data_IF_462620682682
#
_entry.id   IF_462620682682
#
_cell.length_a   1.000
_cell.length_b   1.000
_cell.length_c   1.000
_cell.angle_alpha   90.00
_cell.angle_beta   90.00
_cell.angle_gamma   90.00
#
_symmetry.space_group_name_H-M   'P 1'
#
loop_
_entity.id
_entity.type
_entity.pdbx_description
1 polymer ?
#
# COMPACT_ATOMS: atom_id res chain seq x y z
N UNK A 1 -13.82 -72.77 -32.95
CA UNK A 1 -14.62 -73.17 -31.48
C UNK A 1 -15.25 -72.16 -30.83
N UNK A 2 -16.47 -71.73 -31.26
CA UNK A 2 -17.70 -70.57 -30.67
C UNK A 2 -18.37 -71.00 -29.17
N UNK A 3 -18.47 -70.48 -28.57
CA UNK A 3 -18.99 -71.20 -27.55
C UNK A 3 -19.74 -69.70 -27.05
N UNK A 4 -21.26 -69.69 -27.46
CA UNK A 4 -22.35 -68.72 -27.44
C UNK A 4 -22.33 -69.02 -25.47
N UNK A 5 -22.32 -67.84 -24.94
CA UNK A 5 -23.39 -67.97 -23.85
C UNK A 5 -24.87 -66.48 -23.63
N UNK A 6 -25.85 -66.99 -23.78
CA UNK A 6 -27.06 -66.54 -23.64
C UNK A 6 -27.28 -65.14 -22.39
N UNK A 7 -28.13 -64.03 -22.47
CA UNK A 7 -28.40 -63.13 -21.76
C UNK A 7 -29.38 -63.58 -20.95
N UNK A 8 -29.48 -64.01 -19.47
CA UNK A 8 -30.21 -64.21 -18.96
C UNK A 8 -30.97 -62.68 -18.43
N UNK A 9 -32.62 -62.79 -18.60
CA UNK A 9 -33.37 -61.88 -18.44
C UNK A 9 -33.70 -61.40 -17.03
N UNK A 10 -33.27 -60.43 -16.22
CA UNK A 10 -33.89 -60.27 -14.85
C UNK A 10 -34.60 -59.12 -14.82
N UNK A 11 -35.82 -59.01 -14.03
CA UNK A 11 -36.90 -57.98 -13.91
C UNK A 11 -37.05 -56.85 -14.23
N UNK A 12 -37.77 -56.13 -14.85
CA UNK A 12 -38.61 -54.92 -14.22
C UNK A 12 -39.41 -54.91 -13.20
N UNK A 13 -38.39 -53.92 -11.76
CA UNK A 13 -39.29 -53.61 -10.71
C UNK A 13 -38.27 -52.31 -9.99
N UNK A 14 -37.81 -51.78 -10.76
CA UNK A 14 -36.87 -50.75 -10.00
C UNK A 14 -36.92 -49.52 -10.51
N UNK A 15 -37.93 -48.61 -11.05
CA UNK A 15 -38.32 -47.44 -11.15
C UNK A 15 -38.79 -46.46 -10.43
N UNK A 16 -39.34 -46.99 -9.30
CA UNK A 16 -40.18 -45.84 -8.25
C UNK A 16 -39.80 -45.57 -7.45
N UNK A 17 -38.59 -45.88 -6.94
CA UNK A 17 -37.89 -45.60 -5.37
C UNK A 17 -37.06 -44.30 -5.69
N UNK A 18 -36.29 -44.82 -6.91
CA UNK A 18 -35.01 -43.86 -6.89
C UNK A 18 -35.36 -42.45 -7.60
N UNK A 19 -37.01 -41.95 -8.34
CA UNK A 19 -37.35 -41.21 -8.38
C UNK A 19 -37.46 -39.75 -6.99
N UNK A 20 -37.96 -40.26 -5.96
CA UNK A 20 -38.10 -39.35 -4.59
C UNK A 20 -36.79 -38.81 -4.05
N UNK A 21 -35.96 -40.03 -4.03
CA UNK A 21 -34.79 -39.55 -3.50
C UNK A 21 -34.03 -38.46 -4.12
N UNK A 22 -34.14 -38.26 -5.44
CA UNK A 22 -33.27 -37.27 -6.48
C UNK A 22 -34.25 -35.99 -6.43
N UNK A 23 -35.34 -36.58 -6.44
CA UNK A 23 -36.22 -34.71 -6.45
C UNK A 23 -36.02 -34.14 -4.83
N UNK A 24 -36.10 -34.83 -3.54
CA UNK A 24 -35.39 -34.45 -2.53
C UNK A 24 -33.73 -33.36 -2.14
N UNK A 25 -33.15 -34.23 -3.01
CA UNK A 25 -31.90 -33.49 -3.21
C UNK A 25 -31.31 -32.54 -4.21
N UNK A 26 -32.80 -32.32 -4.85
CA UNK A 26 -32.38 -31.00 -5.63
C UNK A 26 -32.76 -29.96 -5.25
N UNK A 27 -34.08 -29.84 -3.84
CA UNK A 27 -34.64 -29.02 -3.43
C UNK A 27 -33.16 -28.08 -2.01
N UNK A 28 -32.59 -28.84 -1.86
CA UNK A 28 -31.11 -28.40 -1.42
C UNK A 28 -30.22 -27.37 -1.41
N UNK A 29 -30.19 -27.69 -2.82
CA UNK A 29 -29.44 -26.59 -3.30
C UNK A 29 -30.07 -25.19 -4.24
N UNK A 30 -30.82 -24.75 -2.55
CA UNK A 30 -30.78 -23.44 -2.75
C UNK A 30 -29.32 -22.67 -2.96
N UNK A 31 -29.19 -22.06 -3.93
CA UNK A 31 -27.87 -21.13 -4.37
C UNK A 31 -27.79 -20.34 -3.81
N UNK A 32 -26.44 -20.66 -3.07
CA UNK A 32 -25.44 -19.52 -2.51
C UNK A 32 -24.62 -19.17 -4.19
N UNK A 33 -25.63 -18.33 -4.65
CA UNK A 33 -25.30 -17.73 -5.57
C UNK A 33 -23.68 -17.47 -5.36
N UNK A 34 -22.44 -17.46 -5.70
CA UNK A 34 -21.20 -16.42 -5.52
C UNK A 34 -21.61 -15.46 -5.47
N UNK A 35 -21.60 -14.63 -4.20
CA UNK A 35 -21.62 -12.67 -4.88
C UNK A 35 -20.56 -12.81 -5.50
N UNK A 36 -20.67 -12.26 -7.02
CA UNK A 36 -19.67 -11.71 -7.59
C UNK A 36 -19.22 -11.09 -6.67
N UNK A 37 -17.98 -10.42 -6.54
CA UNK A 37 -16.95 -9.49 -6.27
C UNK A 37 -17.42 -8.61 -7.19
N UNK A 38 -18.09 -7.22 -6.86
CA UNK A 38 -18.47 -6.21 -7.65
C UNK A 38 -17.51 -5.06 -7.55
N UNK A 39 -17.14 -4.56 -8.56
CA UNK A 39 -16.19 -3.52 -9.01
C UNK A 39 -17.41 -2.11 -8.21
N UNK A 40 -17.05 -1.45 -7.38
CA UNK A 40 -18.05 -0.25 -6.49
C UNK A 40 -17.16 0.99 -7.03
N UNK A 41 -17.81 2.13 -7.27
CA UNK A 41 -17.15 3.41 -7.49
C UNK A 41 -17.36 4.21 -6.56
N UNK A 42 -16.17 3.86 -5.14
CA UNK A 42 -16.14 4.70 -4.18
C UNK A 42 -14.81 5.64 -4.04
N UNK A 43 -13.81 5.66 -4.40
CA UNK A 43 -12.71 6.46 -5.11
C UNK A 43 -13.49 7.90 -5.12
N UNK A 44 -12.82 9.10 -4.29
CA UNK A 44 -13.98 10.23 -4.19
C UNK A 44 -12.42 11.13 -4.24
N UNK A 45 -11.49 11.30 -4.37
CA UNK A 45 -10.54 11.70 -4.75
C UNK A 45 -9.06 11.05 -5.00
N UNK A 46 -8.30 11.93 -5.55
CA UNK A 46 -6.79 11.31 -6.13
C UNK A 46 -6.19 12.58 -6.08
N UNK A 47 -4.70 12.61 -5.95
CA UNK A 47 -3.94 13.85 -5.67
C UNK A 47 -2.33 12.76 -5.37
N UNK A 48 -1.53 13.81 -6.44
CA UNK A 48 -0.38 13.72 -6.24
C UNK A 48 0.77 14.86 -5.84
N UNK A 49 1.22 14.66 -4.85
CA UNK A 49 2.71 15.31 -4.24
C UNK A 49 3.59 14.33 -4.08
N UNK A 50 4.83 15.78 -4.63
CA UNK A 50 6.38 15.12 -3.81
C UNK A 50 6.62 14.75 -2.33
N UNK A 51 7.50 14.11 -2.01
CA UNK A 51 7.48 13.31 -0.88
C UNK A 51 8.50 14.47 -0.22
N UNK A 52 9.81 15.01 -1.03
CA UNK A 52 10.30 16.64 -0.30
C UNK A 52 9.85 18.00 0.05
N UNK A 53 8.38 17.15 -0.14
CA UNK A 53 7.09 18.45 -0.02
C UNK A 53 7.37 20.26 -0.63
N UNK A 54 8.26 20.13 -1.91
CA UNK A 54 8.83 20.69 -2.70
C UNK A 54 7.24 20.83 -4.39
N UNK A 55 6.93 22.00 -4.18
CA UNK A 55 5.91 22.28 -5.69
C UNK A 55 6.38 22.67 -6.47
N UNK A 56 7.63 22.49 -7.09
CA UNK A 56 8.05 22.45 -8.11
C UNK A 56 7.86 21.16 -8.97
N UNK A 57 8.04 21.13 -10.34
CA UNK A 57 8.10 20.05 -11.56
C UNK A 57 9.01 18.82 -11.02
N UNK A 58 8.35 17.32 -10.57
CA UNK A 58 9.50 16.20 -10.71
C UNK A 58 10.07 16.12 -11.94
N UNK A 59 11.59 15.34 -11.78
CA UNK A 59 12.41 15.18 -12.70
C UNK A 59 11.93 13.33 -13.03
N UNK A 60 12.10 13.31 -14.14
CA UNK A 60 12.19 11.82 -14.52
C UNK A 60 13.63 11.06 -13.87
N UNK A 61 13.37 9.86 -13.24
CA UNK A 61 14.16 8.73 -12.44
C UNK A 61 14.27 9.44 -11.07
N UNK A 62 14.37 10.77 -10.18
CA UNK A 62 14.89 11.20 -9.42
C UNK A 62 13.66 11.38 -8.52
N UNK A 63 12.65 12.26 -8.46
CA UNK A 63 11.68 12.49 -7.40
C UNK A 63 10.56 11.30 -7.51
N UNK A 64 10.56 11.49 -5.82
CA UNK A 64 9.21 10.55 -5.65
C UNK A 64 8.28 11.32 -5.39
N UNK A 65 7.12 11.30 -5.52
CA UNK A 65 5.86 11.35 -5.41
C UNK A 65 4.70 10.03 -4.48
N UNK A 66 3.97 11.03 -3.36
CA UNK A 66 3.49 10.02 -3.15
C UNK A 66 1.62 10.34 -3.54
N UNK A 67 1.28 9.31 -4.21
CA UNK A 67 -0.02 9.04 -4.79
C UNK A 67 -0.92 9.09 -3.47
N UNK A 68 -2.02 10.04 -3.49
CA UNK A 68 -2.87 9.28 -1.97
C UNK A 68 -4.22 9.60 -2.67
N UNK A 69 -5.31 8.90 -2.13
CA UNK A 69 -6.80 8.76 -2.68
C UNK A 69 -7.65 8.58 -1.89
N UNK A 70 -8.75 9.23 -1.96
CA UNK A 70 -9.46 8.91 -0.88
C UNK A 70 -10.81 7.91 -1.18
N UNK A 71 -11.56 7.35 -0.26
CA UNK A 71 -12.59 6.76 -0.55
C UNK A 71 -13.90 7.04 0.46
N UNK A 72 -14.95 6.94 -0.44
CA UNK A 72 -16.37 7.04 0.65
C UNK A 72 -17.35 5.98 -0.22
N UNK A 73 -17.95 5.09 0.72
CA UNK A 73 -19.28 4.47 0.87
C UNK A 73 -20.51 4.73 0.90
N UNK A 74 -20.71 6.02 1.76
CA UNK A 74 -21.99 7.19 2.00
C UNK A 74 -22.94 6.64 0.63
N UNK A 75 -24.13 5.89 0.94
CA UNK A 75 -25.44 5.62 0.31
C UNK A 75 -24.54 5.24 -0.79
N UNK A 76 -23.94 3.87 -0.85
CA UNK A 76 -23.27 2.50 -1.84
C UNK A 76 -23.77 1.41 -0.39
N UNK A 77 -23.88 0.47 -0.98
CA UNK A 77 -23.97 -1.35 -0.62
C UNK A 77 -22.56 -1.45 -0.96
N UNK A 78 -21.96 -1.91 0.20
CA UNK A 78 -20.52 -2.75 -0.24
C UNK A 78 -20.19 -3.94 0.92
N UNK A 79 -20.09 -4.99 0.37
CA UNK A 79 -20.18 -6.08 1.08
C UNK A 79 -18.24 -6.63 0.80
N UNK A 80 -18.38 -7.82 1.70
CA UNK A 80 -16.84 -8.51 1.77
C UNK A 80 -16.53 -8.86 0.48
N UNK A 81 -15.14 -8.87 0.00
CA UNK A 81 -14.70 -8.96 -1.61
C UNK A 81 -15.01 -7.94 -2.51
N UNK A 82 -16.04 -6.69 -2.24
CA UNK A 82 -16.35 -6.15 -3.59
C UNK A 82 -15.04 -5.23 -4.18
N UNK A 83 -14.56 -4.73 -4.56
CA UNK A 83 -13.51 -3.98 -5.10
C UNK A 83 -13.33 -2.96 -5.91
N UNK A 84 -12.50 -2.21 -5.78
CA UNK A 84 -12.09 -0.62 -7.09
C UNK A 84 -11.17 -1.11 -7.60
N UNK A 85 -10.57 -0.59 -8.43
CA UNK A 85 -9.09 -0.35 -9.18
C UNK A 85 -8.59 0.87 -9.53
N UNK A 86 -7.56 1.08 -9.52
CA UNK A 86 -6.92 2.54 -9.84
C UNK A 86 -5.58 2.08 -10.76
N UNK A 87 -6.00 2.86 -11.88
CA UNK A 87 -4.47 2.08 -13.10
C UNK A 87 -3.68 3.08 -12.93
N UNK A 88 -2.33 3.48 -12.82
CA UNK A 88 -1.23 3.83 -12.27
C UNK A 88 -0.91 4.26 -13.69
N UNK A 89 -0.86 5.74 -14.36
CA UNK A 89 -0.58 6.53 -15.27
C UNK A 89 0.88 6.33 -16.10
N UNK A 90 1.38 6.36 -17.05
CA UNK A 90 2.55 5.83 -17.65
C UNK A 90 3.34 6.43 -17.53
N UNK A 91 3.32 7.97 -17.58
CA UNK A 91 4.06 8.50 -16.75
C UNK A 91 4.40 8.50 -15.66
N UNK A 92 4.35 7.23 -14.59
CA UNK A 92 4.41 7.06 -13.05
C UNK A 92 4.74 5.66 -13.35
N UNK A 93 6.08 5.19 -12.29
CA UNK A 93 6.17 3.97 -11.94
C UNK A 93 6.21 3.81 -10.29
N UNK A 94 4.89 2.65 -9.74
CA UNK A 94 4.91 2.41 -8.48
C UNK A 94 5.96 1.78 -8.38
N UNK A 95 6.77 2.12 -6.77
CA UNK A 95 8.67 1.98 -6.44
C UNK A 95 8.02 1.80 -5.06
N UNK A 96 8.82 0.06 -5.00
CA UNK A 96 8.80 -0.13 -3.63
C UNK A 96 10.13 -0.38 -2.80
N UNK A 97 10.26 0.26 -2.14
CA UNK A 97 11.30 -0.04 -1.06
C UNK A 97 11.94 -1.35 -0.29
N UNK A 98 10.49 -2.02 -0.30
CA UNK A 98 10.85 -3.58 0.11
C UNK A 98 11.13 -4.38 -0.97
N UNK A 99 11.97 -3.75 -2.06
CA UNK A 99 11.92 -4.47 -3.08
C UNK A 99 10.84 -6.13 -3.83
N UNK A 100 9.85 -5.93 -3.01
CA UNK A 100 8.87 -6.25 -3.35
C UNK A 100 8.56 -6.29 -5.31
N UNK A 101 8.22 -7.27 -6.02
CA UNK A 101 7.66 -7.47 -7.18
C UNK A 101 6.02 -6.72 -7.04
N UNK A 102 5.32 -7.46 -5.59
CA UNK A 102 3.72 -6.58 -6.03
C UNK A 102 3.87 -5.97 -4.28
N UNK A 103 3.46 -4.65 -4.32
CA UNK A 103 2.83 -3.92 -2.96
C UNK A 103 1.89 -4.49 -2.40
N UNK A 104 1.75 -5.12 -1.25
CA UNK A 104 0.69 -5.60 -0.48
C UNK A 104 0.50 -4.14 0.97
N UNK A 105 -0.61 -3.57 1.32
CA UNK A 105 -0.94 -3.02 2.36
C UNK A 105 -2.64 -3.04 2.26
N UNK A 106 -3.02 -2.64 4.05
CA UNK A 106 -4.40 -2.86 4.40
C UNK A 106 -4.52 -1.76 4.85
N UNK A 107 -5.86 -0.80 4.39
CA UNK A 107 -6.39 0.41 4.92
C UNK A 107 -6.93 -0.37 6.54
N UNK A 108 -6.68 0.23 8.01
CA UNK A 108 -6.63 0.13 8.91
C UNK A 108 -7.82 0.82 9.66
N UNK A 109 -8.68 0.47 10.53
CA UNK A 109 -9.65 1.47 11.14
C UNK A 109 -8.36 1.56 12.83
N UNK A 110 -9.35 2.06 13.71
CA UNK A 110 -8.47 2.52 14.51
C UNK A 110 -8.04 2.06 15.43
N UNK A 111 -8.81 0.29 15.42
CA UNK A 111 -8.76 -0.53 16.33
C UNK A 111 -7.50 -1.79 15.55
N UNK A 112 -6.96 -0.61 14.28
CA UNK A 112 -5.96 -1.90 13.35
C UNK A 112 -6.65 -3.45 13.44
N UNK A 113 -7.63 -2.84 12.52
CA UNK A 113 -8.27 -4.09 11.73
C UNK A 113 -8.16 -3.83 10.17
N UNK A 114 -8.02 -4.72 9.72
CA UNK A 114 -8.24 -4.95 7.74
C UNK A 114 -9.60 -4.00 7.42
N UNK A 115 -9.44 -3.11 6.86
CA UNK A 115 -11.14 -2.70 6.03
C UNK A 115 -11.35 -2.75 4.65
N UNK A 116 -10.17 -2.34 3.79
CA UNK A 116 -9.60 -2.59 2.57
C UNK A 116 -8.08 -3.47 2.43
N UNK A 117 -8.37 -4.10 1.72
CA UNK A 117 -6.83 -4.82 1.30
C UNK A 117 -6.44 -4.45 -0.03
N UNK A 118 -5.06 -3.78 -0.49
CA UNK A 118 -4.49 -3.42 -1.28
C UNK A 118 -3.60 -3.62 -2.05
N UNK A 119 -3.47 -4.16 -3.05
CA UNK A 119 -2.61 -5.01 -4.18
C UNK A 119 -2.21 -4.26 -5.19
N UNK A 120 -1.02 -3.57 -5.35
CA UNK A 120 -0.56 -3.22 -6.61
C UNK A 120 1.05 -4.02 -7.15
N UNK A 121 1.24 -4.05 -8.63
CA UNK A 121 2.71 -4.31 -8.60
C UNK A 121 3.33 -3.33 -8.89
N UNK A 122 4.95 -3.83 -8.43
CA UNK A 122 5.80 -2.80 -8.67
C UNK A 122 5.55 -2.61 -10.23
N UNK A 123 6.22 -1.30 -10.38
CA UNK A 123 6.58 -0.85 -12.24
C UNK A 123 5.23 0.00 -12.87
N UNK A 124 5.88 0.06 -14.32
CA UNK A 124 4.73 1.19 -14.73
C UNK A 124 3.66 0.32 -15.51
N UNK A 125 2.85 1.58 -15.95
CA UNK A 125 1.45 1.14 -16.39
C UNK A 125 0.41 0.21 -15.58
N UNK A 126 0.99 -0.02 -14.31
CA UNK A 126 0.36 -0.90 -13.32
C UNK A 126 -1.40 -0.17 -12.82
N UNK A 127 -2.30 -1.73 -12.23
CA UNK A 127 -3.17 -1.52 -12.13
C UNK A 127 -3.12 -2.24 -10.37
N UNK A 128 -3.48 -0.96 -9.56
CA UNK A 128 -3.73 -1.07 -8.26
C UNK A 128 -5.43 -1.87 -8.19
N UNK A 129 -5.62 -3.41 -7.21
CA UNK A 129 -6.73 -3.08 -7.07
C UNK A 129 -6.78 -3.31 -5.59
N UNK A 130 -8.15 -3.06 -4.82
CA UNK A 130 -8.12 -2.75 -3.67
C UNK A 130 -9.69 -3.60 -3.16
N UNK A 131 -9.83 -4.43 -1.87
CA UNK A 131 -10.87 -5.05 -2.07
C UNK A 131 -11.16 -4.94 -0.66
N UNK A 132 -12.63 -5.05 -0.36
CA UNK A 132 -13.22 -4.98 0.99
C UNK A 132 -13.19 -5.99 1.58
N UNK A 133 -12.43 -5.76 2.92
CA UNK A 133 -12.63 -7.06 3.68
C UNK A 133 -13.78 -7.20 4.86
N UNK A 134 -13.98 -8.83 5.58
CA UNK A 134 -14.78 -8.63 6.64
C UNK A 134 -15.57 -7.54 7.16
N UNK A 135 -15.07 -6.38 7.56
CA UNK A 135 -14.94 -5.11 8.31
C UNK A 135 -17.01 -4.48 7.70
N UNK A 136 -16.44 -4.82 6.15
CA UNK A 136 -17.54 -4.19 5.29
C UNK A 136 -18.93 -4.97 5.49
N UNK A 137 -18.95 -6.18 6.58
CA UNK A 137 -20.17 -7.02 6.61
C UNK A 137 -21.43 -5.95 7.69
N UNK A 138 -20.63 -5.66 9.01
CA UNK A 138 -20.77 -5.38 10.11
C UNK A 138 -21.18 -3.69 9.97
N UNK A 139 -20.75 -2.64 8.84
CA UNK A 139 -20.09 -1.53 9.06
C UNK A 139 -20.41 -1.04 7.45
N UNK A 140 -21.27 0.43 7.15
CA UNK A 140 -21.36 0.93 5.95
C UNK A 140 -21.06 2.46 6.31
N UNK A 141 -21.29 3.24 5.33
CA UNK A 141 -20.48 4.79 4.94
C UNK A 141 -18.82 4.51 5.43
N UNK A 142 -18.57 3.75 5.06
CA UNK A 142 -16.69 3.59 4.88
C UNK A 142 -15.99 4.41 4.50
N UNK A 143 -15.16 5.31 5.44
CA UNK A 143 -14.59 6.76 4.68
C UNK A 143 -13.08 6.40 5.38
N UNK A 144 -12.15 6.67 4.20
CA UNK A 144 -10.83 5.92 3.67
C UNK A 144 -9.93 7.15 3.07
N UNK A 145 -8.64 6.87 3.92
CA UNK A 145 -7.47 7.28 2.96
C UNK A 145 -6.70 6.11 2.21
N UNK A 146 -5.80 6.44 1.43
CA UNK A 146 -5.09 5.42 1.29
C UNK A 146 -3.58 6.30 0.59
N UNK A 147 -2.55 5.77 0.65
CA UNK A 147 -1.26 6.14 0.12
C UNK A 147 -0.43 5.42 -0.51
N UNK A 148 0.23 5.42 -1.92
CA UNK A 148 1.35 4.62 -2.55
C UNK A 148 2.32 5.74 -3.40
N UNK A 149 3.40 4.91 -3.29
CA UNK A 149 5.15 5.41 -3.72
C UNK A 149 4.69 5.28 -5.07
N UNK A 150 5.40 6.74 -5.67
CA UNK A 150 5.31 6.35 -7.31
C UNK A 150 6.79 7.66 -7.33
N UNK A 151 6.74 6.93 -8.40
CA UNK A 151 8.32 7.61 -9.09
C UNK A 151 7.78 8.04 -10.66
N UNK A 152 7.87 9.56 -11.06
CA UNK A 152 8.52 9.91 -12.34
C UNK A 152 9.28 9.56 -13.43
N UNK A 153 8.58 9.21 -14.83
CA UNK A 153 9.32 7.86 -15.56
C UNK A 153 9.53 8.25 -16.98
N UNK A 154 8.52 9.41 -17.54
CA UNK A 154 8.40 9.95 -18.53
C UNK A 154 7.89 11.13 -18.59
N UNK A 155 8.93 12.26 -19.00
CA UNK A 155 8.54 13.33 -19.05
C UNK A 155 7.23 13.75 -19.99
N UNK A 156 6.17 15.07 -19.07
CA UNK A 156 5.61 15.53 -19.93
C UNK A 156 5.14 17.06 -19.98
N UNK A 157 4.57 17.79 -20.80
CA UNK A 157 4.92 18.78 -20.29
C UNK A 157 2.80 19.41 -20.00
N UNK A 158 2.33 18.16 -20.11
CA UNK A 158 0.63 18.51 -19.71
C UNK A 158 0.93 18.41 -18.04
N UNK A 159 0.12 19.60 -17.72
CA UNK A 159 -0.35 19.86 -16.19
C UNK A 159 -1.27 18.85 -15.47
N UNK A 160 -1.44 18.04 -16.19
CA UNK A 160 -2.41 16.79 -15.64
C UNK A 160 -2.09 15.54 -16.05
N UNK A 161 -2.23 14.47 -15.58
CA UNK A 161 -2.39 12.73 -15.45
C UNK A 161 -2.96 12.24 -15.33
N UNK A 162 -3.98 11.27 -15.81
CA UNK A 162 -4.91 10.42 -16.06
C UNK A 162 -4.83 8.96 -14.69
N UNK A 163 -5.59 9.05 -14.25
CA UNK A 163 -5.87 7.74 -13.32
C UNK A 163 -7.22 6.94 -13.83
N UNK A 164 -7.25 5.98 -14.50
CA UNK A 164 -8.22 5.28 -14.63
C UNK A 164 -8.86 4.45 -12.92
N UNK A 165 -10.16 5.00 -12.91
CA UNK A 165 -10.68 4.26 -11.52
C UNK A 165 -12.06 3.07 -12.04
N UNK A 166 -11.51 2.03 -11.85
CA UNK A 166 -12.71 1.10 -12.41
C UNK A 166 -12.89 1.61 -13.99
N UNK A 167 -11.72 2.01 -14.74
CA UNK A 167 -12.26 2.12 -16.60
C UNK A 167 -12.47 3.73 -16.85
N UNK A 168 -12.90 4.53 -15.57
CA UNK A 168 -13.28 5.68 -15.78
C UNK A 168 -11.79 6.86 -15.32
N UNK A 169 -11.66 7.68 -16.63
CA UNK A 169 -10.69 8.57 -15.92
C UNK A 169 -10.61 9.81 -14.92
N UNK A 170 -9.77 9.92 -14.13
CA UNK A 170 -10.30 11.22 -12.79
C UNK A 170 -8.73 11.59 -13.25
N UNK A 171 -8.38 13.05 -13.54
CA UNK A 171 -8.09 13.91 -13.79
C UNK A 171 -6.93 14.39 -13.03
N UNK A 172 -5.88 14.25 -12.90
CA UNK A 172 -5.44 14.52 -11.53
C UNK A 172 -4.07 15.78 -12.14
N UNK A 173 -3.49 16.87 -11.29
CA UNK A 173 -2.79 17.81 -11.58
C UNK A 173 -1.63 17.45 -11.03
N UNK A 174 -0.34 17.54 -11.51
CA UNK A 174 1.29 17.26 -11.36
C UNK A 174 1.52 18.81 -10.58
N UNK A 175 2.86 18.33 -9.81
CA UNK A 175 3.37 19.05 -8.90
C UNK A 175 3.88 20.15 -10.05
N UNK A 176 4.22 21.38 -9.76
CA UNK A 176 4.62 21.95 -10.58
C UNK A 176 3.95 22.49 -12.21
N UNK A 177 2.79 21.48 -12.34
CA UNK A 177 2.39 21.43 -14.28
C UNK A 177 2.83 20.91 -14.94
N UNK A 178 4.06 20.12 -14.55
CA UNK A 178 4.89 19.08 -15.56
C UNK A 178 5.67 17.79 -15.23
N UNK A 179 6.03 16.70 -15.79
CA UNK A 179 7.21 16.08 -15.19
C UNK A 179 8.72 17.03 -16.39
N UNK A 180 9.75 16.82 -15.84
CA UNK A 180 10.91 17.03 -16.64
C UNK A 180 11.47 16.78 -16.54
N UNK A 181 11.83 16.42 -18.09
CA UNK A 181 13.32 15.12 -18.54
C UNK A 181 14.22 15.67 -18.33
N UNK A 182 15.06 16.73 -17.92
CA UNK A 182 15.91 16.99 -17.75
C UNK A 182 16.43 17.27 -16.37
N UNK A 183 17.48 16.61 -15.60
CA UNK A 183 17.38 16.94 -14.26
C UNK A 183 19.14 17.57 -13.89
N UNK A 184 19.34 18.96 -13.90
CA UNK A 184 19.97 19.53 -13.69
C UNK A 184 20.60 19.23 -12.18
N UNK A 185 22.11 18.69 -12.09
CA UNK A 185 22.96 18.31 -10.94
C UNK A 185 23.51 19.60 -10.72
N UNK A 186 22.96 20.18 -9.56
CA UNK A 186 23.69 21.73 -9.14
C UNK A 186 24.08 21.13 -7.57
N UNK A 187 25.17 20.97 -7.08
CA UNK A 187 25.68 20.97 -6.00
C UNK A 187 25.91 22.53 -5.36
N UNK A 188 25.19 22.89 -4.66
CA UNK A 188 25.19 24.43 -3.68
C UNK A 188 26.10 24.66 -2.95
N UNK A 189 25.80 23.62 -1.94
CA UNK A 189 26.52 23.54 -0.57
C UNK A 189 27.08 21.85 -0.74
N UNK A 190 28.22 21.89 0.21
CA UNK A 190 28.56 20.23 0.90
C UNK A 190 27.46 20.17 1.60
N UNK A 191 26.79 18.99 1.30
CA UNK A 191 25.80 17.93 2.28
C UNK A 191 26.13 16.46 2.54
N UNK A 192 25.24 16.02 2.96
CA UNK A 192 24.78 14.17 3.21
C UNK A 192 23.71 14.64 2.79
N UNK A 193 23.50 13.21 2.52
CA UNK A 193 22.28 12.72 2.32
C UNK A 193 22.03 10.89 2.26
N UNK A 194 20.73 10.78 2.26
CA UNK A 194 20.91 8.69 2.23
C UNK A 194 19.24 8.97 1.41
N UNK A 195 19.57 7.43 0.27
CA UNK A 195 18.40 6.97 -0.14
C UNK A 195 18.22 6.03 0.29
N UNK A 196 16.67 5.00 0.01
CA UNK A 196 16.34 3.51 0.24
C UNK A 196 17.50 2.72 -1.41
N UNK A 197 17.78 1.87 -0.94
CA UNK A 197 18.45 0.96 -2.44
C UNK A 197 17.26 0.55 -3.00
N UNK A 198 17.24 0.50 -3.62
CA UNK A 198 15.98 0.64 -5.20
C UNK A 198 16.14 -0.83 -5.35
N UNK A 199 15.24 -1.96 -5.25
CA UNK A 199 15.44 -3.39 -5.01
C UNK A 199 15.57 -3.86 -3.94
N UNK A 200 16.17 -3.46 -2.51
CA UNK A 200 16.71 -3.91 -1.65
C UNK A 200 16.77 -2.93 0.04
N UNK A 201 15.43 -3.23 0.55
CA UNK A 201 15.00 -2.65 1.33
C UNK A 201 16.00 -3.22 2.17
N UNK A 202 17.02 -3.77 2.63
CA UNK A 202 17.93 -4.25 3.76
C UNK A 202 18.57 -2.93 3.72
N UNK A 203 19.08 -2.10 2.68
CA UNK A 203 20.36 -1.26 2.60
C UNK A 203 20.00 0.13 2.16
N UNK A 204 20.57 0.92 2.77
CA UNK A 204 21.09 2.79 2.46
C UNK A 204 22.25 2.90 1.49
N UNK A 205 22.08 3.70 0.45
CA UNK A 205 22.57 4.38 0.01
C UNK A 205 23.18 5.63 0.98
N UNK A 206 24.06 5.86 1.19
CA UNK A 206 24.55 6.96 1.58
C UNK A 206 25.76 7.99 0.56
N UNK A 207 25.29 9.52 0.38
CA UNK A 207 25.99 10.15 -0.37
C UNK A 207 26.62 11.40 0.65
N UNK A 208 27.72 11.39 -0.03
CA UNK A 208 28.86 12.59 0.69
C UNK A 208 28.81 13.55 -0.26
N UNK A 209 28.04 14.96 -0.70
CA UNK A 209 28.59 16.07 -1.52
C UNK A 209 29.09 16.71 -1.16
N UNK A 210 30.84 17.06 -1.89
CA UNK A 210 31.77 18.06 -0.74
C UNK A 210 32.13 19.41 -1.90
N UNK A 211 31.67 20.50 -1.46
CA UNK A 211 32.08 21.70 -2.80
C UNK A 211 33.70 21.79 -2.33
N UNK A 212 34.57 21.96 -3.12
CA UNK A 212 35.96 21.87 -2.79
C UNK A 212 36.26 23.67 -2.33
N UNK A 213 35.83 24.54 -3.10
CA UNK A 213 35.48 25.71 -2.60
C UNK A 213 34.91 25.52 -0.99
N UNK A 214 34.11 25.11 -0.22
CA UNK A 214 33.53 25.52 0.70
C UNK A 214 34.51 24.23 2.05
N UNK A 215 35.77 23.63 1.47
CA UNK A 215 36.88 23.27 2.56
C UNK A 215 37.37 24.51 2.92
N UNK A 216 38.23 24.14 4.19
CA UNK A 216 39.18 25.38 5.08
C UNK A 216 39.90 25.15 4.14
N UNK A 217 40.33 27.61 3.81
CA UNK A 217 41.39 27.88 3.02
C UNK A 217 42.66 27.04 3.69
N UNK A 218 43.53 26.55 2.54
CA UNK A 218 44.70 25.49 2.73
C UNK A 218 44.86 24.30 3.19
N UNK A 219 43.21 23.56 3.02
CA UNK A 219 43.49 22.84 3.01
C UNK A 219 43.83 21.75 2.20
N UNK A 220 44.94 20.54 2.26
CA UNK A 220 45.53 19.92 0.84
C UNK A 220 44.61 18.40 1.11
N UNK A 221 44.10 17.94 2.07
CA UNK A 221 43.50 16.87 2.08
C UNK A 221 41.82 16.85 2.43
N UNK A 222 41.11 15.67 2.32
CA UNK A 222 39.78 16.04 2.89
C UNK A 222 40.25 14.51 3.52
N UNK A 223 39.36 15.00 4.74
CA UNK A 223 39.14 13.67 6.25
C UNK A 223 37.61 13.96 6.04
N UNK A 224 37.00 13.14 5.99
CA UNK A 224 35.60 12.60 6.60
C UNK A 224 35.97 11.74 7.32
N UNK A 225 35.21 11.97 8.84
CA UNK A 225 35.07 11.24 9.97
C UNK A 225 32.98 10.61 9.99
N UNK A 226 32.75 9.45 9.91
CA UNK A 226 31.43 9.21 9.64
C UNK A 226 31.14 8.15 10.51
N UNK A 227 29.76 8.44 11.11
CA UNK A 227 29.18 8.03 12.64
C UNK A 227 27.74 7.48 12.21
N UNK A 228 27.93 6.55 12.25
CA UNK A 228 26.38 6.14 12.24
C UNK A 228 25.16 6.34 13.70
N UNK A 229 24.18 6.37 13.14
CA UNK A 229 23.32 6.44 14.29
C UNK A 229 22.52 5.22 14.38
N UNK A 230 22.80 4.76 15.94
CA UNK A 230 22.68 3.49 16.18
C UNK A 230 20.91 3.56 17.16
N UNK A 231 20.07 4.42 16.88
CA UNK A 231 19.36 4.75 17.60
C UNK A 231 17.95 4.41 16.77
N UNK A 232 17.86 4.32 16.03
CA UNK A 232 16.60 3.94 14.83
C UNK A 232 16.78 2.15 14.47
N UNK A 233 17.74 1.46 15.43
CA UNK A 233 18.20 -0.30 15.35
C UNK A 233 19.69 -0.19 14.36
N UNK A 234 20.42 0.76 14.13
CA UNK A 234 21.47 0.73 13.67
C UNK A 234 21.76 0.22 12.18
N UNK A 235 22.67 0.41 11.30
CA UNK A 235 22.96 0.24 10.14
C UNK A 235 24.53 -0.24 10.47
N UNK A 236 24.92 -0.63 9.71
CA UNK A 236 26.67 -1.41 9.41
C UNK A 236 27.26 -1.26 7.86
N UNK A 237 28.41 -0.63 7.70
CA UNK A 237 28.86 -0.45 6.44
C UNK A 237 29.18 -1.57 5.72
N UNK A 238 28.73 -1.60 4.57
CA UNK A 238 29.18 -2.39 3.89
C UNK A 238 30.25 -2.78 3.02
N UNK A 239 31.35 -3.50 3.18
CA UNK A 239 32.41 -3.58 3.05
C UNK A 239 32.48 -3.30 1.44
N UNK A 240 33.29 -2.43 0.64
CA UNK A 240 33.94 -2.26 -0.71
C UNK A 240 32.63 -2.08 -1.53
N UNK A 241 31.73 -1.54 -0.78
CA UNK A 241 30.76 -1.00 -1.66
C UNK A 241 30.76 0.95 -1.58
N UNK A 242 32.12 1.16 -1.38
CA UNK A 242 32.51 2.52 -1.43
C UNK A 242 33.19 3.28 -2.89
N UNK A 243 32.58 4.20 -3.54
CA UNK A 243 32.70 4.69 -4.50
C UNK A 243 33.17 5.98 -4.76
N UNK A 244 34.27 7.18 -4.73
CA UNK A 244 34.30 8.26 -4.66
C UNK A 244 34.56 8.25 -6.19
N UNK A 245 33.90 9.66 -6.28
CA UNK A 245 33.95 10.36 -7.66
C UNK A 245 34.19 11.63 -7.50
N UNK A 246 35.31 12.21 -8.67
CA UNK A 246 36.03 13.62 -8.38
C UNK A 246 35.30 14.35 -9.64
N UNK A 247 35.09 15.66 -9.66
CA UNK A 247 34.65 16.27 -10.66
C UNK A 247 35.47 17.69 -10.44
N UNK A 248 36.32 18.57 -11.74
CA UNK A 248 37.05 19.36 -11.65
C UNK A 248 36.00 20.63 -11.39
N UNK A 249 34.86 21.01 -12.22
CA UNK A 249 34.42 21.81 -12.53
C UNK A 249 32.56 21.12 -11.98
N UNK A 250 31.82 22.43 -11.92
CA UNK A 250 30.11 22.02 -11.89
C UNK A 250 29.49 21.60 -13.23
N UNK A 251 30.11 21.73 -14.49
CA UNK A 251 30.21 21.14 -15.71
C UNK A 251 30.43 19.89 -15.76
N UNK A 252 31.57 19.84 -15.52
CA UNK A 252 31.78 17.73 -15.21
C UNK A 252 30.84 17.42 -14.18
N UNK A 253 30.67 17.99 -12.97
CA UNK A 253 29.35 17.45 -12.40
C UNK A 253 28.09 16.82 -13.09
N UNK A 254 27.97 18.33 -13.33
CA UNK A 254 26.48 17.89 -14.11
C UNK A 254 26.51 16.87 -15.33
N UNK A 255 27.67 16.49 -15.65
CA UNK A 255 27.41 15.56 -16.93
C UNK A 255 27.78 14.26 -16.52
N UNK A 256 27.61 14.16 -14.99
CA UNK A 256 28.38 12.86 -14.30
C UNK A 256 28.74 11.73 -14.92
N UNK A 257 29.98 12.06 -15.56
CA UNK A 257 31.35 11.47 -16.20
C UNK A 257 32.61 10.76 -15.47
N UNK A 258 32.64 11.43 -14.26
CA UNK A 258 33.66 10.76 -13.24
C UNK A 258 33.68 9.31 -13.28
N UNK A 259 34.77 8.65 -12.98
CA UNK A 259 34.79 7.46 -12.88
C UNK A 259 34.78 6.86 -11.23
N UNK A 260 33.87 5.86 -10.68
CA UNK A 260 34.51 5.37 -9.36
C UNK A 260 35.58 5.23 -9.32
N UNK A 261 36.49 5.87 -7.72
CA UNK A 261 37.55 5.27 -7.22
C UNK A 261 37.27 4.38 -6.39
N UNK A 262 38.11 3.38 -6.25
CA UNK A 262 37.65 2.44 -4.62
C UNK A 262 39.01 2.72 -3.56
N UNK A 263 38.38 2.49 -2.51
CA UNK A 263 39.88 2.45 -1.45
C UNK A 263 41.05 1.99 -2.01
N UNK A 264 42.24 2.72 -1.80
CA UNK A 264 43.17 2.07 -2.22
C UNK A 264 43.45 2.72 -3.42
N UNK A 265 42.63 3.08 -4.58
CA UNK A 265 43.12 3.77 -5.95
C UNK A 265 43.70 5.29 -5.94
N UNK A 266 45.00 5.42 -6.77
CA UNK A 266 45.31 6.59 -6.78
C UNK A 266 44.25 7.95 -7.17
N UNK A 267 44.68 8.55 -6.28
CA UNK A 267 44.00 10.28 -7.15
C UNK A 267 45.13 11.43 -6.96
N UNK A 268 45.30 12.09 -7.91
CA UNK A 268 46.29 13.29 -7.78
C UNK A 268 47.95 12.63 -6.99
N UNK A 269 48.28 13.07 -6.55
CA UNK A 269 49.61 12.38 -6.06
C UNK A 269 49.52 11.71 -4.61
N UNK A 270 48.49 11.27 -4.78
CA UNK A 270 47.89 10.98 -3.32
C UNK A 270 46.90 9.44 -3.52
N UNK A 271 46.22 9.02 -2.67
CA UNK A 271 45.49 7.83 -2.56
C UNK A 271 44.00 8.02 -1.78
N UNK A 272 43.69 7.36 -2.28
CA UNK A 272 41.75 7.63 -1.49
C UNK A 272 41.95 6.37 -0.94
N UNK A 273 41.95 6.69 0.76
CA UNK A 273 41.84 5.93 1.66
C UNK A 273 40.40 5.63 2.72
N UNK A 274 39.90 4.83 3.07
CA UNK A 274 38.76 4.06 3.23
C UNK A 274 38.63 2.99 4.67
N UNK A 275 38.83 3.75 5.65
CA UNK A 275 39.01 2.55 7.18
C UNK A 275 37.86 2.52 7.81
N UNK A 276 37.32 1.45 8.23
CA UNK A 276 35.99 1.15 9.20
C UNK A 276 36.83 1.62 10.71
N UNK A 277 35.42 2.11 11.45
CA UNK A 277 35.79 2.45 13.02
C UNK A 277 36.13 0.51 13.48
N UNK A 278 37.07 0.89 14.49
CA UNK A 278 37.13 0.07 15.61
C UNK A 278 35.65 -0.92 15.92
N UNK A 279 34.84 0.12 16.74
CA UNK A 279 34.13 -0.65 16.96
C UNK A 279 32.57 -0.78 15.90
N UNK A 280 32.98 -0.91 14.03
CA UNK A 280 32.23 -0.88 13.23
C UNK A 280 30.90 0.26 13.22
N UNK A 281 31.16 1.26 13.95
CA UNK A 281 30.19 2.37 14.07
C UNK A 281 30.23 3.46 13.10
N UNK A 282 30.93 3.34 12.49
CA UNK A 282 31.08 4.16 11.38
C UNK A 282 32.76 4.45 10.31
N UNK A 283 33.36 5.39 9.74
CA UNK A 283 34.96 5.06 9.13
C UNK A 283 35.34 6.47 8.62
N UNK A 284 36.62 6.31 8.31
CA UNK A 284 37.05 7.32 8.32
C UNK A 284 38.15 7.43 6.87
N UNK A 285 37.34 8.06 5.75
CA UNK A 285 38.03 8.22 4.55
C UNK A 285 39.08 9.64 4.50
N UNK A 286 39.91 9.25 2.90
CA UNK A 286 40.80 10.54 2.89
C UNK A 286 41.38 10.27 2.41
N UNK A 287 41.46 11.80 1.19
CA UNK A 287 42.29 11.64 0.12
C UNK A 287 42.19 13.65 -0.46
N UNK A 288 43.38 13.57 -1.69
CA UNK A 288 43.76 14.86 -1.49
C UNK A 288 42.87 15.74 -2.13
N UNK A 289 43.17 16.77 -1.47
CA UNK A 289 42.33 18.20 -2.30
C UNK A 289 43.07 18.63 -3.76
N UNK A 290 42.34 18.25 -4.98
CA UNK A 290 43.07 18.03 -6.35
C UNK A 290 42.62 19.78 -6.44
N UNK A 291 41.60 20.87 -6.32
CA UNK A 291 41.40 21.96 -7.15
C UNK A 291 40.41 22.35 -5.84
N UNK A 292 40.61 23.72 -5.73
CA UNK A 292 39.85 24.52 -5.10
C UNK A 292 38.03 24.54 -5.49
N UNK A 293 37.85 24.32 -6.35
CA UNK A 293 36.62 24.51 -7.25
C UNK A 293 36.04 23.08 -7.14
N UNK A 294 36.86 21.95 -7.27
CA UNK A 294 36.58 20.83 -7.54
C UNK A 294 34.94 20.20 -6.83
N UNK A 295 34.43 18.97 -7.35
CA UNK A 295 33.57 18.78 -6.32
C UNK A 295 34.00 17.02 -6.54
N UNK A 296 33.77 16.49 -4.79
CA UNK A 296 34.53 15.58 -4.27
C UNK A 296 32.83 14.58 -4.18
N UNK A 297 32.35 13.73 -4.54
CA UNK A 297 31.01 12.26 -4.16
C UNK A 297 31.59 11.55 -3.76
N UNK A 298 31.34 11.03 -2.56
CA UNK A 298 31.74 9.68 -1.23
C UNK A 298 30.13 9.32 -1.33
N UNK A 299 29.80 8.23 -2.38
CA UNK A 299 28.80 7.44 -2.20
C UNK A 299 29.16 5.69 -1.10
N UNK A 300 28.48 5.51 -0.21
CA UNK A 300 28.47 3.87 0.19
C UNK A 300 27.13 3.06 0.94
N UNK A 301 27.53 1.78 0.75
CA UNK A 301 26.22 1.21 0.94
C UNK A 301 26.39 1.27 3.06
N UNK A 302 24.98 0.94 3.55
CA UNK A 302 24.97 0.72 4.67
C UNK A 302 24.11 -0.73 4.48
N UNK A 303 24.05 -1.61 5.61
CA UNK A 303 22.78 -2.68 5.55
C UNK A 303 22.19 -2.07 6.84
N UNK A 304 21.24 -2.70 6.73
CA UNK A 304 20.03 -2.17 8.09
C UNK A 304 19.81 -3.39 9.40
N UNK A 305 20.48 -3.25 10.67
CA UNK A 305 20.61 -4.52 10.70
C UNK A 305 18.96 -5.07 11.49
N UNK A 306 18.35 -4.20 11.78
CA UNK A 306 16.89 -4.43 12.37
C UNK A 306 16.00 -3.96 10.83
N UNK A 307 15.83 -5.05 10.13
CA UNK A 307 14.21 -5.23 9.42
C UNK A 307 13.22 -5.00 9.63
N UNK A 308 12.80 -5.14 11.26
CA UNK A 308 11.30 -5.00 11.50
C UNK A 308 11.27 -3.70 11.72
N UNK A 309 12.43 -2.78 11.74
CA UNK A 309 11.99 -1.49 12.08
C UNK A 309 11.55 -0.46 10.46
N UNK A 310 12.56 -1.34 9.54
CA UNK A 310 12.00 -0.71 8.33
C UNK A 310 10.65 -0.61 8.28
N UNK A 311 9.39 -1.35 8.28
CA UNK A 311 8.06 -1.41 8.25
C UNK A 311 7.82 -0.45 8.80
N UNK A 312 7.76 0.17 9.43
CA UNK A 312 7.48 1.19 10.56
C UNK A 312 7.35 2.82 9.87
N UNK A 313 7.61 2.90 9.21
CA UNK A 313 8.12 4.18 8.75
C UNK A 313 8.85 4.75 9.80
N UNK A 314 10.69 4.39 9.44
CA UNK A 314 11.75 4.98 10.62
C UNK A 314 12.60 6.19 9.88
N UNK A 315 12.99 7.29 10.50
CA UNK A 315 13.72 8.35 9.93
C UNK A 315 15.62 7.48 10.41
N UNK A 316 16.70 6.85 9.26
CA UNK A 316 18.05 6.80 9.80
C UNK A 316 18.63 8.39 9.47
N UNK A 317 19.46 8.40 11.09
CA UNK A 317 20.35 9.77 10.78
C UNK A 317 21.69 9.30 10.95
N UNK A 318 22.05 10.28 9.81
CA UNK A 318 24.14 10.05 9.59
C UNK A 318 24.87 10.75 9.63
N UNK A 319 25.92 11.04 10.41
CA UNK A 319 26.50 12.63 10.85
C UNK A 319 28.12 11.92 10.22
N UNK A 320 28.86 13.09 9.36
CA UNK A 320 29.41 13.61 8.64
C UNK A 320 30.42 14.68 9.24
N UNK A 321 31.86 14.50 10.34
CA UNK A 321 32.86 15.37 10.05
C UNK A 321 33.63 15.82 9.05
N UNK A 322 33.82 16.67 8.02
CA UNK A 322 34.19 17.12 6.71
C UNK A 322 35.45 18.02 7.15
N UNK A 323 36.45 17.54 7.62
CA UNK A 323 37.66 18.57 8.27
C UNK A 323 37.33 19.41 8.80
N UNK A 324 36.87 18.59 10.09
CA UNK A 324 35.86 19.32 11.45
C UNK A 324 35.27 19.92 11.54
N UNK A 325 34.17 20.16 10.23
CA UNK A 325 32.84 20.80 10.16
C UNK A 325 31.57 19.58 10.11
N UNK A 326 30.96 19.64 10.89
CA UNK A 326 29.77 18.72 10.88
C UNK A 326 29.02 18.34 10.07
N UNK A 327 28.43 17.55 9.03
CA UNK A 327 27.66 17.73 8.50
C UNK A 327 26.36 16.63 8.59
N UNK A 328 25.04 16.43 8.71
CA UNK A 328 23.72 15.56 9.25
C UNK A 328 23.16 15.21 7.82
N UNK A 329 23.19 14.26 7.50
CA UNK A 329 21.85 13.33 7.15
C UNK A 329 20.87 12.15 7.12
N UNK A 330 19.65 12.41 6.81
CA UNK A 330 18.46 11.40 7.23
C UNK A 330 18.44 10.81 5.81
N UNK A 331 17.72 9.89 6.12
CA UNK A 331 16.41 9.68 5.20
C UNK A 331 15.79 8.53 6.09
N UNK A 332 14.40 9.00 5.23
CA UNK A 332 13.10 8.31 5.78
C UNK A 332 12.93 7.04 4.55
N UNK A 333 12.58 5.80 5.59
CA UNK A 333 12.11 4.19 4.70
C UNK A 333 10.47 4.56 5.49
N UNK A 334 9.73 4.53 4.23
CA UNK A 334 8.41 4.76 3.91
C UNK A 334 7.64 3.01 4.02
N UNK A 335 7.13 2.63 4.49
CA UNK A 335 6.34 1.94 4.08
C UNK A 335 5.86 1.80 2.07
N UNK A 336 5.74 0.87 1.99
CA UNK A 336 5.29 0.70 0.08
C UNK A 336 4.04 1.19 0.26
N UNK A 337 3.15 0.91 0.73
CA UNK A 337 1.96 1.71 0.93
C UNK A 337 1.36 1.75 2.61
N UNK A 338 0.42 2.67 2.12
CA UNK A 338 -0.28 2.84 3.70
C UNK A 338 -1.88 3.64 3.80
N UNK A 339 -2.64 3.15 4.86
CA UNK A 339 -4.16 3.56 4.69
C UNK A 339 -4.79 3.25 5.81
N UNK A 340 -5.76 4.50 6.07
CA UNK A 340 -6.94 4.04 7.19
C UNK A 340 -7.84 4.15 6.41
N UNK A 341 -9.24 3.61 7.43
CA UNK A 341 -10.49 3.48 6.96
C UNK A 341 -11.27 3.49 8.11
N UNK A 342 -12.39 3.41 8.23
CA UNK A 342 -13.37 4.28 9.21
C UNK A 342 -15.31 3.44 8.87
N UNK A 343 -15.60 3.03 9.91
CA UNK A 343 -17.32 3.17 9.00
C UNK A 343 -18.26 3.29 10.28
N UNK A 344 -19.32 3.32 10.42
CA UNK A 344 -20.52 3.41 10.74
C UNK A 344 -20.98 1.69 11.12
N UNK A 345 -20.56 1.45 11.97
CA UNK A 345 -21.66 0.52 12.98
C UNK A 345 -23.08 -0.45 12.38
N UNK A 346 -23.71 -1.09 11.62
CA UNK A 346 -24.76 -1.44 11.06
C UNK A 346 -25.80 -1.34 12.46
N UNK A 347 -26.84 -1.20 12.46
CA UNK A 347 -28.15 -1.11 13.24
C UNK A 347 -28.04 -2.40 13.05
N UNK A 348 -28.13 -2.54 14.93
CA UNK A 348 -28.36 -4.02 15.47
C UNK A 348 -30.03 -4.23 14.86
N UNK A 349 -30.36 -5.76 13.98
CA UNK A 349 -31.92 -5.76 13.76
C UNK A 349 -32.41 -5.76 15.39
N UNK A 350 -33.39 -4.34 15.53
CA UNK A 350 -34.39 -4.49 16.44
C UNK A 350 -35.00 -6.03 16.41
N UNK A 351 -35.35 -6.42 17.83
CA UNK A 351 -36.62 -7.78 17.46
C UNK A 351 -37.31 -7.94 16.86
N UNK A 352 -37.98 -8.50 15.67
CA UNK A 352 -39.18 -8.39 15.53
C UNK A 352 -40.03 -8.95 16.45
N UNK A 353 -40.95 -8.32 17.03
CA UNK A 353 -42.27 -8.51 17.94
C UNK A 353 -42.95 -9.53 17.29
N UNK A 354 -41.98 -11.02 17.49
CA UNK A 354 -43.30 -11.92 17.11
C UNK A 354 -45.00 -11.64 17.76
N UNK A 355 -45.64 -11.01 16.74
CA UNK A 355 -47.17 -10.62 17.57
C UNK A 355 -47.74 -11.52 18.08
N UNK A 356 -47.96 -11.11 19.36
CA UNK A 356 -48.88 -11.95 20.25
C UNK A 356 -49.74 -12.46 19.68
N UNK A 357 -49.83 -13.65 19.60
CA UNK A 357 -50.97 -14.36 19.09
C UNK A 357 -52.71 -13.57 19.65
N UNK A 358 -53.85 -13.10 18.85
CA UNK A 358 -54.48 -12.64 18.79
C UNK A 358 -55.61 -13.63 19.61
N UNK A 359 -56.48 -13.35 21.29
CA UNK A 359 -56.73 -13.98 22.16
C UNK A 359 -57.79 -14.68 21.40
N UNK A 360 -57.78 -15.99 20.80
CA UNK A 360 -58.44 -17.01 20.20
C UNK A 360 -60.50 -16.66 20.87
N UNK A 361 -61.04 -16.26 20.29
CA UNK A 361 -62.78 -15.47 20.63
C UNK A 361 -63.13 -17.18 21.46
N UNK A 362 -63.47 -16.65 23.04
CA UNK A 362 -64.27 -17.64 23.78
C UNK A 362 -65.35 -17.86 23.14
N UNK A 363 -65.49 -19.24 22.81
CA UNK A 363 -67.15 -19.21 22.31
C UNK A 363 -67.97 -19.47 23.97
N UNK A 364 -69.08 -18.12 23.63
CA UNK A 364 -70.19 -18.16 24.37
C UNK A 364 -70.91 -19.14 24.34
N UNK A 365 -70.91 -20.08 25.64
CA UNK A 365 -71.98 -21.16 25.64
C UNK A 365 -73.38 -20.44 25.00
N UNK A 366 -74.16 -21.39 24.14
CA UNK A 366 -75.61 -21.28 23.89
C UNK A 366 -76.46 -21.30 24.85
N UNK A 367 -77.06 -21.04 25.45
CA UNK A 367 -78.18 -21.16 26.36
C UNK A 367 -79.04 -22.03 26.32
N UNK A 368 -78.84 -22.79 26.95
CA UNK A 368 -79.78 -24.17 26.73
C UNK A 368 -81.22 -23.91 26.58
N UNK A 369 -82.45 -24.54 25.85
CA UNK A 369 -83.64 -23.87 25.72
C UNK A 369 -84.69 -24.28 26.70
N UNK A 370 -85.68 -23.14 27.36
CA UNK A 370 -86.30 -23.69 28.56
C UNK A 370 -87.43 -24.35 28.09
N UNK A 371 -87.52 -25.16 28.68
CA UNK A 371 -88.91 -26.11 28.66
C UNK A 371 -89.99 -25.50 28.48
N UNK A 372 -90.94 -25.75 27.34
CA UNK A 372 -92.33 -25.27 26.85
C UNK A 372 -93.25 -25.95 28.03
N UNK A 373 -93.72 -24.91 28.73
CA UNK A 373 -94.81 -25.76 29.63
C UNK A 373 -96.01 -25.82 28.71
N UNK A 374 -97.01 -26.92 28.59
CA UNK A 374 -97.77 -27.81 28.07
C UNK A 374 -99.14 -26.99 28.98
N UNK A 375 -100.53 -26.42 27.88
CA UNK A 375 -101.52 -26.06 28.86
C UNK A 375 -102.71 -26.87 29.42
N UNK A 376 -102.81 -26.71 30.49
CA UNK A 376 -104.19 -27.68 31.26
C UNK A 376 -104.94 -27.16 30.15
N UNK A 377 -105.81 -28.34 29.81
CA UNK A 377 -107.73 -28.22 29.35
C UNK A 377 -108.42 -27.53 30.08
N UNK A 378 -109.09 -26.70 29.96
CA UNK A 378 -110.17 -26.53 30.18
C UNK A 378 -111.41 -26.75 30.37
N UNK A 379 -112.05 -27.17 31.68
CA UNK A 379 -112.94 -27.87 31.67
C UNK A 379 -114.82 -27.37 30.85
N UNK A 380 -115.26 -28.28 30.47
CA UNK A 380 -116.56 -28.15 29.39
C UNK A 380 -117.82 -27.79 30.46
N UNK A 381 -118.64 -27.16 30.42
CA UNK A 381 -119.70 -26.78 30.84
C UNK A 381 -121.17 -27.86 30.44
N UNK A 382 -121.56 -28.45 31.82
CA UNK A 382 -122.44 -29.32 31.86
C UNK A 382 -124.07 -28.86 31.66
N UNK A 383 -125.22 -29.14 31.36
CA UNK A 383 -126.30 -28.71 30.97
C UNK A 383 -127.45 -28.30 31.91
#
# INVERSE_FOLDING_TARGET
METHVHPRRIGRLFPLVVGLIVAGLLAAFIAIAPSYAASVGVVTNISLAREDKETTAPTVGIHVMTMSFDIDTTGKDVAPGDTFTIQIPPELKVISDSGSSTLNFSMLNDDKVPVVDCSVPAGEGVSMTCTFGEYARDHHSIIGHGTVRTKAVHATTSSTVSFPVNGTAVIVDLPGGSISGTYERILRNTQKWGQPKEGDSSRIIWEIDIKGSQLPEGATEVEIVDTFDMSSGGYSLVPGSENLYYYNNDAEFQADQAPALKAGAPIGDGTFTMEASADGKGFTATFPRLTKNGTYVLQYEATINNLATVRGGVTFHNDALINAKLYTGGVDIHSDGSGDANGDANPTPTPSVTPTPEPTPSTTPTPEPTPSTTPTPEPSPTP
#
